data_IF_818421280747
#
_entry.id   IF_818421280747
#
_cell.length_a   1.000
_cell.length_b   1.000
_cell.length_c   1.000
_cell.angle_alpha   90.00
_cell.angle_beta   90.00
_cell.angle_gamma   90.00
#
_symmetry.space_group_name_H-M   'P 1'
#
loop_
_entity.id
_entity.type
_entity.pdbx_description
1 polymer ?
#
# COMPACT_ATOMS: atom_id res chain seq x y z
N UNK A 1 0.71 -4.96 20.01
CA UNK A 1 1.41 -4.71 18.91
C UNK A 1 2.21 -3.57 19.19
N UNK A 2 3.62 -3.90 17.98
CA UNK A 2 4.25 -2.76 18.35
C UNK A 2 4.30 -2.08 16.83
N UNK A 3 3.99 -0.70 16.80
CA UNK A 3 3.92 0.29 15.57
C UNK A 3 4.72 0.86 14.71
N UNK A 4 6.17 0.85 15.69
CA UNK A 4 7.00 1.40 15.13
C UNK A 4 8.20 -0.16 14.72
N UNK A 5 7.71 -1.19 14.97
CA UNK A 5 7.97 -2.80 14.24
C UNK A 5 7.25 -2.64 12.71
N UNK A 6 5.92 -2.58 12.68
CA UNK A 6 5.34 -2.79 11.79
C UNK A 6 5.48 -1.46 10.50
N UNK A 7 5.89 -0.18 11.09
CA UNK A 7 5.99 0.27 10.71
C UNK A 7 7.47 0.29 9.54
N UNK A 8 9.22 -0.27 10.22
CA UNK A 8 9.63 -0.96 9.42
C UNK A 8 9.43 -1.66 8.74
N UNK A 9 8.63 -3.05 8.89
CA UNK A 9 8.46 -3.82 8.27
C UNK A 9 7.56 -3.55 6.98
N UNK A 10 7.42 -2.92 6.92
CA UNK A 10 5.96 -1.74 5.49
C UNK A 10 7.58 -1.07 4.78
N UNK A 11 8.36 -0.19 5.32
CA UNK A 11 9.70 0.30 4.71
C UNK A 11 10.60 -0.66 3.87
N UNK A 12 10.68 -1.57 5.20
CA UNK A 12 11.39 -2.92 4.05
C UNK A 12 10.77 -3.66 2.99
N UNK A 13 9.50 -3.52 3.32
CA UNK A 13 8.55 -4.33 1.75
C UNK A 13 8.82 -3.35 0.74
N UNK A 14 8.36 -2.35 1.06
CA UNK A 14 8.74 -0.81 0.22
C UNK A 14 9.86 -1.36 -0.47
N UNK A 15 10.70 -1.01 0.13
CA UNK A 15 12.31 -0.98 -0.44
C UNK A 15 12.78 -2.37 -1.39
N UNK A 16 12.40 -3.62 -0.82
CA UNK A 16 12.36 -5.26 -1.72
C UNK A 16 11.24 -5.06 -2.81
N UNK A 17 10.36 -4.14 -2.96
CA UNK A 17 9.30 -4.33 -4.17
C UNK A 17 9.72 -3.37 -4.68
N UNK A 18 10.71 -2.10 -4.54
CA UNK A 18 11.15 -0.73 -5.57
C UNK A 18 12.58 -1.46 -6.19
N UNK A 19 13.38 -2.78 -5.62
CA UNK A 19 14.64 -3.03 -6.04
C UNK A 19 14.37 -4.24 -7.31
N UNK A 20 12.74 -4.77 -6.81
CA UNK A 20 12.34 -5.75 -7.76
C UNK A 20 11.41 -4.84 -8.60
N UNK A 21 11.29 -3.88 -9.16
CA UNK A 21 10.52 -3.35 -10.07
C UNK A 21 11.44 -2.32 -10.79
N UNK A 22 13.00 -2.16 -10.66
CA UNK A 22 14.04 -1.53 -11.00
C UNK A 22 14.53 -2.15 -11.70
N UNK A 23 14.96 -3.74 -11.43
CA UNK A 23 15.32 -4.91 -12.32
C UNK A 23 14.13 -4.66 -13.32
N UNK A 24 13.05 -4.95 -13.15
CA UNK A 24 12.42 -5.15 -14.18
C UNK A 24 11.86 -3.70 -15.22
N UNK A 25 11.88 -3.02 -14.70
CA UNK A 25 12.11 -1.97 -15.40
C UNK A 25 13.60 -1.50 -16.33
N UNK A 26 14.48 -2.07 -16.22
CA UNK A 26 15.77 -2.43 -16.56
C UNK A 26 15.80 -3.43 -17.43
N UNK A 27 14.88 -4.14 -17.36
CA UNK A 27 15.12 -5.38 -18.61
C UNK A 27 14.16 -4.95 -19.76
N UNK A 28 13.09 -4.23 -19.01
CA UNK A 28 12.28 -3.90 -20.08
C UNK A 28 12.91 -2.91 -20.72
N UNK A 29 13.93 -1.83 -20.34
CA UNK A 29 13.96 -1.15 -21.42
C UNK A 29 15.04 -1.58 -22.34
N UNK A 30 16.03 -2.28 -21.73
CA UNK A 30 17.01 -3.08 -23.06
C UNK A 30 16.05 -3.53 -23.82
N UNK A 31 15.06 -4.14 -23.64
CA UNK A 31 14.30 -4.94 -24.52
C UNK A 31 14.04 -4.20 -25.53
N UNK A 32 13.43 -2.66 -25.20
CA UNK A 32 13.16 -1.89 -26.16
C UNK A 32 14.13 -1.46 -26.93
N UNK A 33 15.14 -1.01 -26.44
CA UNK A 33 16.24 -0.49 -26.96
C UNK A 33 16.98 -1.70 -28.36
N UNK A 34 17.05 -2.84 -28.02
CA UNK A 34 17.90 -3.98 -28.55
C UNK A 34 17.38 -4.31 -29.99
N UNK A 35 18.40 -4.19 -31.29
CA UNK A 35 18.85 -3.84 -32.18
C UNK A 35 17.67 -5.05 -33.00
N UNK A 36 17.35 -5.69 -32.58
CA UNK A 36 16.10 -6.71 -33.34
C UNK A 36 14.57 -6.38 -32.59
N UNK A 37 14.27 -5.87 -32.25
CA UNK A 37 13.38 -4.35 -31.54
C UNK A 37 12.69 -3.41 -32.62
N UNK A 38 14.06 -2.90 -33.26
CA UNK A 38 13.92 -1.98 -34.59
C UNK A 38 12.88 -2.52 -35.43
N UNK A 39 12.20 -1.93 -35.77
CA UNK A 39 10.96 -2.23 -36.45
C UNK A 39 11.37 -2.41 -37.69
N UNK A 40 11.68 -2.89 -38.45
CA UNK A 40 12.34 -3.55 -39.74
C UNK A 40 11.04 -2.84 -41.28
N UNK A 41 9.68 -2.89 -40.56
CA UNK A 41 9.01 -2.71 -41.83
C UNK A 41 7.31 -2.00 -40.96
N UNK A 42 6.39 -1.58 -41.69
CA UNK A 42 5.50 -0.65 -41.20
C UNK A 42 4.82 -1.50 -40.14
N UNK A 43 4.54 -2.70 -40.42
CA UNK A 43 3.83 -3.74 -39.65
C UNK A 43 4.40 -4.16 -37.90
N UNK A 44 6.10 -3.76 -37.59
CA UNK A 44 6.35 -4.69 -36.71
C UNK A 44 6.05 -3.83 -35.53
N UNK A 45 5.18 -4.46 -34.74
CA UNK A 45 4.41 -4.11 -33.04
C UNK A 45 5.39 -4.37 -32.21
N UNK A 46 6.63 -5.24 -32.34
CA UNK A 46 7.59 -5.55 -31.18
C UNK A 46 8.23 -4.48 -30.50
N UNK A 47 8.57 -3.03 -31.35
CA UNK A 47 9.31 -2.45 -30.90
C UNK A 47 8.62 -1.16 -29.92
N UNK A 48 7.19 -0.99 -30.50
CA UNK A 48 6.05 -0.62 -29.79
C UNK A 48 5.34 -1.06 -28.53
N UNK A 49 5.50 -2.55 -28.20
CA UNK A 49 4.91 -3.08 -27.41
C UNK A 49 6.02 -3.24 -26.17
N UNK A 50 7.38 -3.18 -26.73
CA UNK A 50 8.36 -3.25 -25.38
C UNK A 50 8.74 -1.45 -24.63
N UNK A 51 8.27 -0.90 -25.74
CA UNK A 51 8.13 0.95 -25.66
C UNK A 51 7.12 0.84 -24.19
N UNK A 52 5.59 0.39 -24.57
CA UNK A 52 4.76 0.26 -23.87
C UNK A 52 5.30 -0.71 -22.87
N UNK A 53 5.88 -1.22 -22.16
CA UNK A 53 6.10 -1.98 -21.46
C UNK A 53 6.98 -1.29 -20.10
N UNK A 54 7.67 -0.73 -20.98
CA UNK A 54 8.98 -0.23 -20.86
C UNK A 54 8.47 1.13 -19.55
N UNK A 55 7.69 1.88 -20.52
CA UNK A 55 7.19 3.09 -19.73
C UNK A 55 6.41 2.62 -18.29
N UNK A 56 5.42 1.37 -18.67
CA UNK A 56 4.57 0.87 -17.84
C UNK A 56 5.71 0.47 -16.38
N UNK A 57 6.82 -0.06 -16.81
CA UNK A 57 7.79 -0.55 -15.27
C UNK A 57 8.43 0.59 -15.02
N UNK A 58 8.60 2.04 -15.63
CA UNK A 58 9.24 2.70 -14.90
C UNK A 58 8.15 3.63 -14.20
N UNK A 59 7.09 3.73 -14.97
CA UNK A 59 5.92 4.47 -13.70
C UNK A 59 5.62 3.68 -12.76
N UNK A 60 5.60 2.51 -12.59
CA UNK A 60 5.65 1.60 -11.40
C UNK A 60 6.59 1.71 -10.06
N UNK A 61 7.91 2.12 -10.78
CA UNK A 61 9.32 2.29 -9.92
C UNK A 61 8.58 3.78 -9.42
N UNK A 62 8.36 4.87 -10.02
CA UNK A 62 7.88 5.72 -9.53
C UNK A 62 6.90 5.60 -8.25
N UNK A 63 5.84 5.00 -8.53
CA UNK A 63 4.79 4.74 -7.97
C UNK A 63 5.02 4.75 -6.64
N UNK A 64 6.60 2.84 -6.62
CA UNK A 64 6.67 2.58 -5.16
C UNK A 64 7.87 3.59 -4.45
N UNK A 65 8.57 4.22 -4.86
CA UNK A 65 9.59 5.28 -4.90
C UNK A 65 8.78 6.36 -3.80
N UNK A 66 7.43 6.94 -4.63
CA UNK A 66 7.12 7.76 -3.47
C UNK A 66 6.33 7.12 -2.47
N UNK A 67 5.70 5.86 -2.79
CA UNK A 67 5.28 5.34 -1.74
C UNK A 67 6.42 5.32 -0.50
N UNK A 68 7.64 4.97 -0.67
CA UNK A 68 8.21 4.51 -0.14
C UNK A 68 8.81 6.31 0.76
N UNK A 69 8.91 7.19 -0.08
CA UNK A 69 9.23 8.81 0.09
C UNK A 69 8.33 8.98 1.10
N UNK A 70 6.96 8.95 1.06
CA UNK A 70 5.41 9.16 1.87
C UNK A 70 6.17 8.67 3.29
N UNK A 71 5.80 7.33 3.18
CA UNK A 71 5.71 6.33 4.41
C UNK A 71 7.12 6.61 5.29
N UNK A 72 8.32 6.71 5.04
CA UNK A 72 9.61 7.35 5.66
C UNK A 72 9.68 8.62 6.28
N UNK A 73 9.17 9.36 5.71
CA UNK A 73 8.61 10.75 6.07
C UNK A 73 7.93 10.97 7.09
N UNK A 74 6.75 9.86 7.50
CA UNK A 74 5.66 9.49 8.27
C UNK A 74 6.25 9.65 9.92
N UNK A 75 5.80 10.82 10.22
CA UNK A 75 5.78 10.54 11.78
C UNK A 75 5.10 10.20 13.04
N UNK A 76 5.40 8.96 13.27
CA UNK A 76 4.92 8.23 14.19
C UNK A 76 4.52 9.01 15.35
N UNK A 77 3.16 9.10 16.19
CA UNK A 77 2.97 9.80 17.14
C UNK A 77 2.26 8.37 17.98
N UNK A 78 2.63 8.82 19.66
CA UNK A 78 1.63 8.19 20.39
C UNK A 78 -0.06 8.61 19.97
N UNK A 79 -0.90 7.46 20.31
CA UNK A 79 -2.14 7.61 20.31
C UNK A 79 -2.79 8.97 21.36
N UNK A 80 -3.29 9.82 20.72
CA UNK A 80 -3.88 10.74 21.32
C UNK A 80 -5.35 10.57 21.28
N UNK A 81 -6.31 10.24 22.53
CA UNK A 81 -8.06 9.97 22.75
C UNK A 81 -8.23 11.49 22.61
N UNK A 82 -7.86 12.60 22.67
CA UNK A 82 -8.78 13.54 22.01
C UNK A 82 -8.81 13.89 20.53
N UNK A 83 -7.85 13.62 19.41
CA UNK A 83 -7.88 13.23 18.63
C UNK A 83 -8.44 12.22 17.40
N UNK A 84 -8.49 11.12 18.25
CA UNK A 84 -8.52 9.89 17.97
C UNK A 84 -7.68 9.66 16.82
N UNK A 85 -7.89 8.65 15.29
CA UNK A 85 -7.71 7.56 14.55
C UNK A 85 -6.90 8.76 13.78
N UNK A 86 -5.82 8.47 13.50
CA UNK A 86 -5.06 9.24 12.90
C UNK A 86 -4.15 8.53 11.84
N UNK A 87 -3.59 9.61 10.97
CA UNK A 87 -2.05 8.90 9.50
C UNK A 87 -1.12 8.34 10.95
N UNK A 88 -0.67 6.89 10.74
CA UNK A 88 0.41 6.34 11.45
C UNK A 88 -0.27 5.54 12.39
N UNK A 89 -1.28 5.31 12.96
CA UNK A 89 -2.04 4.90 13.68
C UNK A 89 -1.87 3.12 13.06
N UNK A 90 -1.91 2.18 14.03
CA UNK A 90 -2.36 0.77 14.01
C UNK A 90 -3.16 -0.07 14.82
N UNK A 91 -4.11 -0.62 14.29
CA UNK A 91 -6.23 -0.60 14.23
C UNK A 91 -6.12 -2.13 14.80
N UNK A 92 -6.84 -2.23 15.51
CA UNK A 92 -7.15 -3.41 15.58
C UNK A 92 -8.69 -3.06 14.87
N UNK A 93 -9.33 -4.14 14.12
CA UNK A 93 -10.59 -4.05 13.73
C UNK A 93 -11.72 -5.85 14.26
N UNK A 94 -12.90 -5.49 14.34
CA UNK A 94 -13.35 -6.74 14.07
C UNK A 94 -14.65 -6.61 13.66
N UNK A 95 -15.15 -7.37 12.75
CA UNK A 95 -16.59 -7.45 12.03
C UNK A 95 -17.24 -8.56 12.70
N UNK A 96 -18.92 -7.95 12.22
CA UNK A 96 -20.47 -8.58 12.66
C UNK A 96 -19.66 -9.95 12.86
N UNK A 97 -19.14 -10.64 12.30
CA UNK A 97 -18.58 -12.52 12.68
C UNK A 97 -17.62 -12.31 13.35
N UNK A 98 -17.11 -11.59 14.35
CA UNK A 98 -16.14 -11.84 15.21
C UNK A 98 -15.01 -11.94 14.75
N UNK A 99 -14.87 -11.77 13.31
CA UNK A 99 -13.01 -11.90 12.94
C UNK A 99 -12.11 -10.50 13.21
N UNK A 100 -11.17 -10.77 13.73
CA UNK A 100 -10.32 -9.61 13.76
C UNK A 100 -9.52 -9.36 12.78
N UNK A 101 -8.87 -8.23 12.49
CA UNK A 101 -7.96 -7.88 11.36
C UNK A 101 -7.41 -6.74 12.18
N UNK A 102 -5.75 -6.80 11.53
CA UNK A 102 -4.85 -5.68 11.97
C UNK A 102 -4.91 -4.43 11.06
N UNK A 103 -4.67 -3.35 10.88
CA UNK A 103 -4.37 -2.45 9.87
C UNK A 103 -3.71 -1.38 10.10
N UNK A 104 -3.05 -0.83 9.39
CA UNK A 104 -2.11 0.30 9.33
C UNK A 104 -2.61 1.47 8.43
N UNK A 105 -2.61 2.52 9.27
CA UNK A 105 -2.89 3.74 8.60
C UNK A 105 -1.99 4.57 7.78
N UNK A 106 -1.46 4.18 6.72
CA UNK A 106 -0.53 4.54 6.02
C UNK A 106 -0.59 6.16 4.85
N UNK A 107 0.39 6.84 4.65
CA UNK A 107 -0.15 7.56 4.19
C UNK A 107 0.02 7.54 2.71
N UNK A 108 0.68 6.24 1.88
CA UNK A 108 0.07 5.67 0.79
C UNK A 108 0.58 4.28 1.19
N UNK A 109 0.96 3.06 -0.17
CA UNK A 109 1.21 1.84 -0.02
C UNK A 109 -0.46 1.20 0.26
N UNK A 110 -1.45 1.61 -0.04
CA UNK A 110 -2.70 0.86 0.09
C UNK A 110 -2.83 -0.39 0.18
N UNK A 111 -2.88 -1.90 0.46
CA UNK A 111 -3.49 -3.20 0.30
C UNK A 111 -1.93 -3.85 0.32
N UNK A 112 -0.50 -3.21 0.58
CA UNK A 112 0.46 -4.10 1.54
C UNK A 112 0.32 -4.58 2.55
N UNK A 113 0.77 -6.12 2.56
CA UNK A 113 0.82 -6.53 3.50
C UNK A 113 1.66 -6.50 4.21
N UNK A 114 1.98 -6.96 5.44
CA UNK A 114 3.01 -7.17 6.11
C UNK A 114 2.52 -8.01 7.71
N UNK A 115 4.17 -9.10 7.63
CA UNK A 115 3.48 -10.26 9.17
C UNK A 115 4.73 -9.54 10.34
N UNK A 116 3.92 -9.03 11.38
CA UNK A 116 4.44 -9.70 12.89
C UNK A 116 4.31 -10.16 13.44
N UNK A 117 5.01 -11.12 13.65
CA UNK A 117 4.94 -12.50 14.31
C UNK A 117 4.00 -13.11 14.31
N UNK A 118 3.56 -13.55 12.90
CA UNK A 118 2.56 -14.64 12.52
C UNK A 118 1.04 -13.42 12.36
N UNK A 119 1.10 -12.18 12.72
CA UNK A 119 0.24 -11.40 12.59
C UNK A 119 0.05 -10.90 11.21
N UNK A 120 -0.83 -11.01 10.69
CA UNK A 120 -0.84 -10.11 9.39
C UNK A 120 -1.44 -8.74 9.44
N UNK A 121 -0.31 -7.82 8.61
CA UNK A 121 -1.10 -6.44 9.25
C UNK A 121 -1.56 -6.01 7.85
N UNK A 122 -2.43 -5.37 7.59
CA UNK A 122 -2.48 -5.03 5.70
C UNK A 122 -2.89 -3.41 6.13
N UNK A 123 -1.83 -2.80 5.23
CA UNK A 123 -1.95 -1.24 5.08
C UNK A 123 -3.26 -0.84 4.40
N UNK A 124 -3.77 0.34 4.71
CA UNK A 124 -5.17 1.00 4.37
C UNK A 124 -4.14 2.25 4.00
N UNK A 125 -4.92 3.14 3.65
CA UNK A 125 -4.80 4.69 3.69
C UNK A 125 -6.15 5.49 3.88
N UNK A 126 -5.84 6.92 4.20
CA UNK A 126 -7.00 7.65 4.01
C UNK A 126 -7.87 7.50 2.49
N UNK A 127 -7.25 7.53 1.34
CA UNK A 127 -8.26 7.37 0.09
C UNK A 127 -8.97 6.28 0.13
N UNK A 128 -8.63 5.28 1.07
CA UNK A 128 -9.34 3.82 1.19
C UNK A 128 -11.14 4.43 1.66
N UNK A 129 -12.41 3.41 1.12
CA UNK A 129 -13.55 3.64 1.70
C UNK A 129 -13.22 3.34 4.23
N UNK A 130 -12.61 2.47 3.98
CA UNK A 130 -12.12 1.91 5.22
C UNK A 130 -11.56 3.04 5.91
N UNK A 131 -9.91 3.65 5.58
CA UNK A 131 -9.77 4.53 5.80
C UNK A 131 -10.40 5.89 6.42
N UNK A 132 -10.97 6.45 5.05
CA UNK A 132 -11.68 7.39 5.30
C UNK A 132 -13.12 7.46 6.47
N UNK A 133 -13.85 6.27 6.70
CA UNK A 133 -14.17 6.02 7.90
C UNK A 133 -13.91 6.24 8.82
N UNK A 134 -12.51 5.86 9.47
CA UNK A 134 -11.54 5.80 10.44
C UNK A 134 -11.38 6.79 11.40
N UNK A 135 -10.89 7.78 10.75
CA UNK A 135 -9.96 9.44 10.41
C UNK A 135 -11.28 9.62 11.64
N UNK A 136 -10.54 9.89 12.64
CA UNK A 136 -10.91 10.77 13.44
C UNK A 136 -11.48 10.07 14.61
N UNK A 137 -11.91 8.79 14.88
CA UNK A 137 -12.55 7.56 15.32
C UNK A 137 -11.92 7.45 16.74
N UNK A 138 -12.58 6.31 17.37
CA UNK A 138 -12.26 5.92 18.76
C UNK A 138 -12.03 4.44 18.73
N UNK A 139 -11.20 4.12 19.70
CA UNK A 139 -11.61 2.68 20.22
C UNK A 139 -13.03 2.66 20.74
N UNK A 140 -13.39 1.69 20.35
CA UNK A 140 -14.83 1.47 20.64
C UNK A 140 -16.13 1.71 20.01
N UNK A 141 -15.87 2.64 19.07
CA UNK A 141 -16.31 3.18 17.80
C UNK A 141 -16.79 2.29 16.52
N UNK A 142 -17.89 2.12 16.15
CA UNK A 142 -18.53 1.38 15.16
C UNK A 142 -17.94 2.20 13.58
N UNK A 143 -17.75 1.39 12.82
CA UNK A 143 -17.66 2.09 11.11
C UNK A 143 -18.77 1.18 10.05
N UNK A 144 -19.01 1.69 9.27
CA UNK A 144 -19.52 1.03 8.06
C UNK A 144 -19.43 1.48 7.23
N UNK A 145 -18.75 0.35 5.75
CA UNK A 145 -18.35 0.68 4.61
C UNK A 145 -19.33 0.25 3.60
N UNK A 146 -19.27 0.50 2.41
CA UNK A 146 -19.78 -0.15 1.19
C UNK A 146 -18.51 -0.66 0.08
N UNK A 147 -18.39 -1.77 -0.36
CA UNK A 147 -17.39 -2.81 -0.80
C UNK A 147 -18.46 -3.41 -1.63
N UNK A 148 -18.09 -2.94 -3.15
CA UNK A 148 -18.94 -3.89 -3.86
C UNK A 148 -20.35 -3.86 -3.97
N UNK A 149 -20.93 -2.90 -3.30
CA UNK A 149 -22.32 -2.97 -3.36
C UNK A 149 -23.00 -3.55 -1.77
N UNK A 150 -22.03 -4.35 -1.43
CA UNK A 150 -22.36 -4.84 -0.01
C UNK A 150 -21.34 -3.95 1.40
N UNK A 151 -22.66 -3.93 2.10
CA UNK A 151 -22.59 -3.12 3.23
C UNK A 151 -21.49 -3.93 4.32
N UNK A 152 -19.94 -3.69 4.68
CA UNK A 152 -19.54 -4.16 6.01
C UNK A 152 -19.81 -3.00 7.13
N UNK A 153 -19.94 -4.00 8.31
CA UNK A 153 -19.75 -3.28 9.58
C UNK A 153 -18.70 -3.59 10.19
N UNK A 154 -17.63 -2.46 11.22
CA UNK A 154 -16.81 -3.09 11.75
C UNK A 154 -16.84 -2.31 13.24
N UNK A 155 -15.99 -3.05 14.05
CA UNK A 155 -16.30 -2.33 15.36
C UNK A 155 -14.21 -2.62 16.07
N UNK A 156 -14.08 -1.03 16.29
CA UNK A 156 -12.65 -0.80 16.63
C UNK A 156 -12.14 -1.06 17.84
N UNK A 157 -11.44 -2.24 18.05
CA UNK A 157 -10.89 -2.72 19.11
C UNK A 157 -9.63 -2.49 19.70
N UNK A 158 -8.80 -2.13 19.06
CA UNK A 158 -8.02 -1.26 19.82
C UNK A 158 -7.08 -0.45 18.64
N UNK A 159 -6.68 0.62 19.35
CA UNK A 159 -6.13 1.85 18.33
C UNK A 159 -4.78 2.34 19.19
N UNK A 160 -3.58 1.76 18.72
CA UNK A 160 -1.98 1.75 18.59
C UNK A 160 -1.33 3.46 18.27
#
# INVERSE_FOLDING_TARGET
>A
MNKQAVHQLILAKLRVDLDIAERAAQTAYETATHEENIAENKYDTLGLEASYLAAGQAKRVEEIRQSLALCQNLTLRSYDEQRGIEVGALLGLEDEKGREQWLFLAPDAAGLKVDLVGQMITVITPRSPLGKSLLGKFEGDEVEILVAGARQQFSVTEVI
#
